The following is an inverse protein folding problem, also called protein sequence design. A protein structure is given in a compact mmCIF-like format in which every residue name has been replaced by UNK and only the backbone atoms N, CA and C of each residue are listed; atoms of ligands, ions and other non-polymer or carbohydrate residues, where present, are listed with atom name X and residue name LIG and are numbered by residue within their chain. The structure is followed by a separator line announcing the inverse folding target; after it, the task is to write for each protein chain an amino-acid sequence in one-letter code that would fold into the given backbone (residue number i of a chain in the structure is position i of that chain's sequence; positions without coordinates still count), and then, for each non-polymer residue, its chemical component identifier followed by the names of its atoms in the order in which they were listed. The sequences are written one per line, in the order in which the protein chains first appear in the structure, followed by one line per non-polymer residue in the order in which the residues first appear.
data_IF_391399773709
#
_entry.id   IF_391399773709
#
_cell.length_a   1.000
_cell.length_b   1.000
_cell.length_c   1.000
_cell.angle_alpha   90.00
_cell.angle_beta   90.00
_cell.angle_gamma   90.00
#
_symmetry.space_group_name_H-M   'P 1'
#
loop_
_entity.id
_entity.type
_entity.pdbx_description
1 polymer ?
#
# COMPACT_ATOMS: atom_id res chain seq x y z
N UNK A 1 9.84 0.25 5.24
CA UNK A 1 9.45 -0.63 4.22
C UNK A 1 9.18 0.05 3.00
N UNK A 2 9.41 -0.39 1.81
CA UNK A 2 9.44 0.30 0.50
C UNK A 2 8.19 -0.46 -0.44
N UNK A 3 7.34 -0.31 -0.66
CA UNK A 3 6.15 -0.99 -1.03
C UNK A 3 5.77 -0.62 -3.01
N UNK A 4 5.66 -1.43 -3.88
CA UNK A 4 5.18 -0.78 -5.06
C UNK A 4 3.75 -0.76 -5.14
N UNK A 5 3.14 -0.07 -5.28
CA UNK A 5 1.26 0.01 -5.93
C UNK A 5 1.21 -0.10 -7.03
N UNK A 6 -0.43 0.05 -7.70
CA UNK A 6 -0.28 -0.16 -9.00
C UNK A 6 -2.34 0.45 -8.70
N UNK A 7 -2.43 2.08 -9.39
CA UNK A 7 -3.80 1.98 -9.70
C UNK A 7 -4.02 2.35 -11.04
N UNK A 8 -5.37 2.41 -11.74
CA UNK A 8 -5.61 3.07 -13.32
C UNK A 8 -4.63 3.80 -13.62
N UNK A 9 -4.16 4.16 -13.06
CA UNK A 9 -3.25 5.89 -13.80
C UNK A 9 -1.90 5.50 -13.51
N UNK A 10 -1.63 4.47 -13.05
CA UNK A 10 0.01 4.00 -13.35
C UNK A 10 0.86 2.95 -11.81
N UNK A 11 1.92 3.25 -12.02
CA UNK A 11 2.68 2.96 -10.63
C UNK A 11 3.20 3.63 -9.92
N UNK A 12 3.54 3.22 -8.51
CA UNK A 12 4.66 4.25 -7.69
C UNK A 12 4.78 3.34 -6.54
N UNK A 13 6.06 3.71 -5.88
CA UNK A 13 6.62 2.83 -5.01
C UNK A 13 6.36 4.62 -3.26
N UNK A 14 6.06 3.39 -2.83
CA UNK A 14 5.72 4.28 -1.67
C UNK A 14 6.88 3.70 -0.16
N UNK A 15 7.10 4.95 0.71
CA UNK A 15 7.84 4.38 1.83
C UNK A 15 6.48 4.33 3.14
N UNK A 16 6.47 3.02 3.86
CA UNK A 16 5.37 2.41 4.84
C UNK A 16 6.57 2.74 6.24
N UNK A 17 6.00 2.53 7.12
CA UNK A 17 6.58 3.21 8.60
C UNK A 17 6.04 1.52 9.19
N UNK A 18 5.88 1.31 10.59
CA UNK A 18 6.17 0.34 10.91
C UNK A 18 4.13 -0.01 11.28
N UNK A 19 3.92 1.19 11.75
CA UNK A 19 2.39 1.19 11.75
C UNK A 19 1.36 0.35 10.59
N UNK A 20 1.82 1.03 9.31
CA UNK A 20 1.39 1.09 7.73
C UNK A 20 1.62 -0.32 7.15
N UNK A 21 2.82 -0.83 7.80
CA UNK A 21 3.69 -2.16 7.56
C UNK A 21 2.80 -3.49 8.47
N UNK A 22 2.23 -3.15 9.35
CA UNK A 22 2.06 -4.34 10.36
C UNK A 22 0.42 -4.46 10.10
N UNK A 23 0.07 -3.60 9.48
CA UNK A 23 -1.60 -3.37 9.08
C UNK A 23 -1.92 -4.04 7.74
N UNK A 24 -0.97 -4.25 6.69
CA UNK A 24 -0.38 -4.61 5.79
C UNK A 24 -0.59 -6.11 5.71
N UNK A 25 0.59 -6.52 6.68
CA UNK A 25 0.93 -7.91 7.22
C UNK A 25 0.12 -8.66 7.87
N UNK A 26 -0.91 -8.02 8.79
CA UNK A 26 -1.24 -8.22 9.70
C UNK A 26 -0.29 -9.03 11.16
N UNK A 27 1.32 -8.63 11.19
CA UNK A 27 2.10 -9.17 12.15
C UNK A 27 2.90 -8.34 11.94
N UNK A 28 3.91 -7.85 12.86
CA UNK A 28 4.75 -7.46 13.40
C UNK A 28 6.21 -7.49 12.64
N UNK A 29 7.28 -6.21 12.66
CA UNK A 29 8.54 -7.11 11.98
C UNK A 29 9.29 -8.05 12.97
N UNK A 30 9.50 -8.63 14.09
CA UNK A 30 9.67 -9.18 14.70
C UNK A 30 9.40 -10.65 14.38
N UNK A 31 8.02 -11.13 14.54
CA UNK A 31 7.56 -12.26 13.64
C UNK A 31 7.74 -12.37 12.55
N UNK A 32 7.87 -11.40 11.73
CA UNK A 32 7.93 -11.47 10.03
C UNK A 32 9.74 -12.08 10.36
N UNK A 33 10.52 -11.46 10.92
CA UNK A 33 12.02 -11.90 11.03
C UNK A 33 12.18 -13.08 11.99
N UNK A 34 11.36 -13.57 12.70
CA UNK A 34 11.59 -14.55 12.99
C UNK A 34 10.87 -16.19 12.27
N UNK A 35 9.91 -15.72 10.75
CA UNK A 35 9.39 -16.47 10.09
C UNK A 35 10.90 -16.77 9.16
N UNK A 36 11.34 -15.82 8.73
CA UNK A 36 12.47 -15.62 8.11
C UNK A 36 13.81 -16.26 8.44
N UNK A 37 14.24 -16.74 9.43
CA UNK A 37 15.17 -17.31 10.17
C UNK A 37 14.59 -18.66 10.37
N UNK A 38 13.28 -18.89 10.33
CA UNK A 38 12.63 -20.63 10.66
C UNK A 38 12.85 -20.99 9.40
N UNK A 39 14.28 -20.86 8.51
CA UNK A 39 14.20 -21.98 7.10
C UNK A 39 13.89 -23.52 6.94
N UNK A 40 12.80 -23.71 6.93
CA UNK A 40 12.51 -25.20 6.87
C UNK A 40 11.77 -25.22 5.73
N UNK A 41 10.62 -26.72 5.59
CA UNK A 41 9.86 -26.89 4.04
C UNK A 41 8.56 -26.36 3.74
N UNK A 42 8.61 -25.69 4.63
CA UNK A 42 7.69 -24.65 4.62
C UNK A 42 7.78 -23.09 4.44
N UNK A 43 7.83 -22.52 3.67
CA UNK A 43 8.38 -21.14 3.50
C UNK A 43 7.43 -19.92 3.96
N UNK A 44 7.12 -20.01 4.86
CA UNK A 44 6.02 -19.30 5.31
C UNK A 44 6.00 -18.34 5.56
N UNK A 45 7.43 -17.36 5.55
CA UNK A 45 8.01 -15.58 5.16
C UNK A 45 7.22 -15.90 3.78
N UNK A 46 7.64 -16.43 2.67
CA UNK A 46 7.11 -15.95 1.50
C UNK A 46 5.78 -15.93 1.16
N UNK A 47 5.30 -16.95 2.15
CA UNK A 47 4.08 -17.13 2.06
C UNK A 47 3.05 -15.79 2.13
N UNK A 48 3.20 -15.33 3.43
CA UNK A 48 2.79 -14.11 3.77
C UNK A 48 3.26 -12.78 3.14
N UNK A 49 4.39 -12.80 2.48
CA UNK A 49 4.53 -11.84 1.34
C UNK A 49 3.44 -12.10 0.49
N UNK A 50 3.31 -13.35 -0.09
CA UNK A 50 2.44 -13.58 -1.20
C UNK A 50 0.95 -13.06 -0.45
N UNK A 51 0.38 -13.30 0.38
CA UNK A 51 -1.47 -13.16 0.74
C UNK A 51 -0.72 -11.87 0.79
N UNK A 52 0.33 -10.81 1.12
CA UNK A 52 0.30 -9.25 0.87
C UNK A 52 -0.01 -8.92 0.03
N UNK A 53 0.34 -8.94 -0.83
CA UNK A 53 0.66 -8.79 -2.56
C UNK A 53 -0.68 -9.12 -3.12
N UNK A 54 -0.86 -7.81 -4.03
CA UNK A 54 -2.72 -7.82 -4.49
C UNK A 54 -3.85 -7.79 -3.91
N UNK A 55 -3.48 -7.10 -2.90
CA UNK A 55 -4.67 -6.56 -2.02
C UNK A 55 -5.01 -5.07 -1.68
N UNK A 56 -6.46 -4.68 -2.02
CA UNK A 56 -6.60 -3.33 -2.48
C UNK A 56 -6.81 -2.79 -0.67
N UNK A 57 -5.93 -1.65 -1.07
CA UNK A 57 -5.65 -0.76 0.45
C UNK A 57 -6.07 0.78 -0.46
N UNK A 58 -6.87 1.24 0.55
CA UNK A 58 -6.67 2.68 0.24
C UNK A 58 -5.44 3.84 1.18
N UNK A 59 -4.52 4.87 0.89
CA UNK A 59 -3.58 5.05 0.88
C UNK A 59 -3.83 6.60 0.94
N UNK A 60 -3.00 6.94 2.11
CA UNK A 60 -3.41 8.43 2.92
C UNK A 60 -1.70 8.63 2.62
N UNK A 61 -1.30 8.92 1.60
CA UNK A 61 0.23 9.39 0.76
C UNK A 61 0.59 11.33 0.91
N UNK A 62 2.01 11.32 1.72
CA UNK A 62 2.23 12.43 1.53
C UNK A 62 3.60 12.40 0.89
N UNK A 63 3.34 13.55 -0.38
CA UNK A 63 4.99 13.55 -1.26
C UNK A 63 5.91 14.90 -0.76
N UNK A 64 6.51 14.27 -1.09
CA UNK A 64 7.89 15.66 0.08
C UNK A 64 9.04 15.66 -1.15
N UNK A 65 9.61 16.81 -1.62
CA UNK A 65 10.80 16.95 -2.10
C UNK A 65 12.45 16.63 -1.31
N UNK A 66 13.00 15.64 -1.20
CA UNK A 66 14.83 15.56 -0.51
C UNK A 66 15.62 16.26 -1.24
N UNK A 67 16.34 16.98 -1.01
CA UNK A 67 17.79 17.16 -1.52
C UNK A 67 18.77 16.59 -0.79
N UNK A 68 19.79 15.82 -1.24
CA UNK A 68 20.95 15.33 -0.86
C UNK A 68 21.61 15.33 -1.82
N UNK A 69 23.25 15.49 -1.45
CA UNK A 69 24.36 15.65 -2.38
C UNK A 69 24.05 16.20 -3.41
N UNK A 70 23.09 17.40 -3.86
CA UNK A 70 22.49 18.02 -4.76
C UNK A 70 22.15 17.18 -5.56
N UNK A 71 21.57 16.02 -5.06
CA UNK A 71 20.38 15.08 -5.86
C UNK A 71 18.99 15.24 -5.42
N UNK A 72 18.04 16.09 -5.99
CA UNK A 72 16.84 16.26 -5.45
C UNK A 72 15.95 14.64 -5.89
N UNK A 73 15.05 14.61 -4.57
CA UNK A 73 14.30 12.94 -5.36
C UNK A 73 13.06 13.26 -4.63
N UNK A 74 12.18 13.14 -5.23
CA UNK A 74 10.84 13.12 -4.45
C UNK A 74 10.34 11.43 -3.73
N UNK A 75 9.59 11.67 -3.04
CA UNK A 75 9.26 10.54 -1.96
C UNK A 75 8.14 10.98 -1.36
N UNK A 76 7.77 9.45 -1.98
CA UNK A 76 5.75 9.24 -1.65
C UNK A 76 6.21 8.76 -0.04
N UNK A 77 5.44 9.16 0.74
CA UNK A 77 5.34 8.26 2.05
C UNK A 77 4.08 7.90 2.46
N UNK A 78 3.40 6.86 2.74
CA UNK A 78 1.90 6.78 3.50
C UNK A 78 2.15 7.14 4.69
N UNK A 79 1.02 7.89 5.28
CA UNK A 79 0.73 7.99 5.96
C UNK A 79 -0.01 7.47 6.55
N UNK A 80 -1.09 6.92 6.20
CA UNK A 80 -1.99 5.75 6.22
C UNK A 80 -2.55 4.77 5.76
N UNK A 81 -3.10 3.58 6.00
CA UNK A 81 -3.26 2.68 5.58
C UNK A 81 -4.32 2.21 6.16
N UNK A 82 -5.38 1.90 5.07
CA UNK A 82 -7.22 1.64 5.66
C UNK A 82 -7.46 0.41 4.73
N UNK A 83 -7.93 -0.77 5.02
CA UNK A 83 -9.07 -1.51 3.92
C UNK A 83 -9.79 -0.56 2.71
N UNK A 84 -9.92 -1.48 1.82
CA UNK A 84 -11.24 -0.74 1.03
C UNK A 84 -12.79 -1.58 1.49
N UNK A 85 -13.59 -0.29 1.51
CA UNK A 85 -14.89 -0.61 1.91
C UNK A 85 -15.74 -0.40 0.26
N UNK A 86 -15.76 -1.88 0.11
CA UNK A 86 -16.37 -1.51 -1.38
C UNK A 86 -17.47 -1.18 -1.95
N UNK A 87 -18.45 -1.16 -0.60
CA UNK A 87 -20.02 -1.06 -0.71
C UNK A 87 -20.11 0.19 -0.72
N UNK A 88 -19.04 1.26 -0.02
CA UNK A 88 -18.84 2.66 -0.11
C UNK A 88 -18.67 3.14 -0.85
N UNK A 89 -17.42 2.99 -1.88
CA UNK A 89 -16.80 2.82 -3.03
C UNK A 89 -17.13 2.79 -3.91
N UNK A 90 -18.27 1.63 -4.48
CA UNK A 90 -19.50 1.48 -5.48
C UNK A 90 -20.35 2.68 -5.44
N UNK A 91 -20.53 3.07 -4.33
CA UNK A 91 -21.88 4.02 -4.31
C UNK A 91 -20.73 5.33 -4.54
N UNK A 92 -19.87 5.63 -4.42
CA UNK A 92 -19.10 7.05 -4.64
C UNK A 92 -19.22 6.67 -6.24
N UNK A 93 -18.65 5.76 -6.85
CA UNK A 93 -18.45 5.52 -8.52
C UNK A 93 -19.42 5.55 -9.28
N UNK A 94 -21.00 4.88 -8.58
CA UNK A 94 -22.12 5.67 -9.24
C UNK A 94 -22.47 6.83 -9.25
N UNK A 95 -22.36 7.53 -8.24
CA UNK A 95 -22.34 8.91 -8.21
C UNK A 95 -21.59 9.56 -9.36
N UNK A 96 -20.05 9.74 -9.42
CA UNK A 96 -19.79 10.37 -10.46
C UNK A 96 -19.98 9.66 -11.68
N UNK A 97 -20.53 8.24 -12.18
CA UNK A 97 -20.86 8.33 -13.22
C UNK A 97 -22.10 8.87 -13.28
N UNK A 98 -23.36 8.72 -12.59
CA UNK A 98 -24.08 10.08 -12.64
C UNK A 98 -24.08 11.32 -12.97
N UNK A 99 -22.95 11.90 -12.78
CA UNK A 99 -22.82 13.18 -12.70
C UNK A 99 -22.06 13.41 -14.07
N UNK A 100 -21.46 12.91 -14.73
CA UNK A 100 -20.92 12.48 -15.69
C UNK A 100 -22.07 12.23 -17.28
N UNK A 101 -23.18 11.36 -17.20
CA UNK A 101 -24.31 11.33 -17.99
C UNK A 101 -25.51 12.70 -17.91
N UNK A 102 -25.35 13.45 -17.00
CA UNK A 102 -25.87 14.43 -16.96
C UNK A 102 -25.05 16.31 -17.62
N UNK A 103 -23.88 15.86 -18.36
CA UNK A 103 -23.24 16.81 -18.97
C UNK A 103 -23.11 16.65 -20.46
N UNK A 104 -24.17 15.65 -20.26
CA UNK A 104 -24.19 15.33 -22.47
C UNK A 104 -25.81 16.27 -22.46
#
# INVERSE_FOLDING_TARGET
MVVKVSDDSGEACLALFNEQAERIFGCSADELDKLKSQEGEENRFQQKLKEAIWVPHLFRISVAQHEYMNEKRQWITARAVVAVDFAAESRLLLEEISKMKTSQ
#
